data_IF_376024995314
#
_entry.id   IF_376024995314
#
_cell.length_a   1.000
_cell.length_b   1.000
_cell.length_c   1.000
_cell.angle_alpha   90.00
_cell.angle_beta   90.00
_cell.angle_gamma   90.00
#
_symmetry.space_group_name_H-M   'P 1'
#
loop_
_entity.id
_entity.type
_entity.pdbx_description
1 polymer ?
#
# COMPACT_ATOMS: atom_id res chain seq x y z
N UNK A 1 -127.36 -17.11 -25.11
CA UNK A 1 -126.99 -17.26 -23.63
C UNK A 1 -125.99 -16.01 -23.16
N UNK A 2 -126.39 -15.52 -22.01
CA UNK A 2 -125.50 -14.62 -21.03
C UNK A 2 -124.03 -15.14 -20.97
N UNK A 3 -122.92 -14.27 -20.62
CA UNK A 3 -122.83 -13.19 -20.35
C UNK A 3 -121.05 -12.79 -19.55
N UNK A 4 -120.85 -11.41 -19.96
CA UNK A 4 -119.91 -10.73 -19.54
C UNK A 4 -118.37 -11.45 -18.56
N UNK A 5 -117.41 -9.99 -18.97
CA UNK A 5 -116.45 -9.56 -17.68
C UNK A 5 -115.38 -8.89 -17.62
N UNK A 6 -115.80 -7.84 -16.94
CA UNK A 6 -114.21 -6.71 -16.86
C UNK A 6 -113.32 -6.90 -16.32
N UNK A 7 -112.28 -6.80 -16.68
CA UNK A 7 -110.81 -6.64 -15.67
C UNK A 7 -109.76 -5.39 -16.21
N UNK A 8 -110.00 -4.45 -14.90
CA UNK A 8 -108.90 -3.06 -14.91
C UNK A 8 -107.30 -4.20 -14.41
N UNK A 9 -106.50 -3.42 -14.51
CA UNK A 9 -105.13 -4.10 -14.42
C UNK A 9 -104.52 -2.29 -14.43
N UNK A 10 -103.75 -2.49 -12.89
CA UNK A 10 -103.32 -0.96 -12.64
C UNK A 10 -101.34 -1.36 -13.06
N UNK A 11 -100.87 0.19 -12.58
CA UNK A 11 -99.82 0.80 -13.50
C UNK A 11 -98.75 0.00 -12.61
N UNK A 12 -97.28 -0.33 -13.94
CA UNK A 12 -96.25 -0.57 -13.51
C UNK A 12 -95.60 0.13 -12.74
N UNK A 13 -94.59 -0.45 -12.07
CA UNK A 13 -93.83 0.07 -11.15
C UNK A 13 -92.16 0.59 -11.80
N UNK A 14 -92.11 1.82 -11.89
CA UNK A 14 -90.68 1.97 -12.39
C UNK A 14 -89.85 2.32 -11.40
N UNK A 15 -88.41 1.31 -11.69
CA UNK A 15 -87.36 1.68 -11.15
C UNK A 15 -86.47 2.87 -11.42
N UNK A 16 -86.17 3.25 -10.40
CA UNK A 16 -85.50 4.81 -10.73
C UNK A 16 -84.51 4.68 -10.64
N UNK A 17 -83.31 4.74 -11.59
CA UNK A 17 -81.62 4.89 -11.12
C UNK A 17 -81.16 5.74 -10.43
N UNK A 18 -80.20 5.69 -9.38
CA UNK A 18 -79.77 6.82 -8.98
C UNK A 18 -79.00 7.08 -9.89
N UNK A 19 -79.04 8.67 -10.14
CA UNK A 19 -78.21 9.48 -11.22
C UNK A 19 -77.38 10.59 -10.57
N UNK A 20 -76.06 9.89 -10.69
CA UNK A 20 -75.08 10.63 -10.33
C UNK A 20 -74.69 11.74 -10.66
N UNK A 21 -75.06 13.27 -9.73
CA UNK A 21 -74.56 14.13 -10.86
C UNK A 21 -73.20 14.57 -10.77
N UNK A 22 -73.10 14.43 -12.13
CA UNK A 22 -71.54 15.03 -12.52
C UNK A 22 -71.21 16.54 -12.19
N UNK A 23 -71.14 16.67 -11.16
CA UNK A 23 -70.42 18.61 -11.09
C UNK A 23 -69.26 18.94 -11.63
N UNK A 24 -69.49 19.73 -12.70
CA UNK A 24 -68.78 20.41 -13.76
C UNK A 24 -68.04 21.47 -13.30
N UNK A 25 -66.78 21.39 -13.74
CA UNK A 25 -65.59 21.89 -13.31
C UNK A 25 -65.96 23.72 -13.61
N UNK A 26 -65.71 24.39 -12.84
CA UNK A 26 -65.46 25.86 -13.24
C UNK A 26 -64.25 26.65 -13.82
N UNK A 27 -64.19 27.77 -14.18
CA UNK A 27 -62.77 27.74 -15.45
C UNK A 27 -61.94 28.05 -13.93
N UNK A 28 -62.19 29.17 -12.57
CA UNK A 28 -62.15 29.22 -11.65
C UNK A 28 -61.37 28.29 -11.10
N UNK A 29 -61.53 26.66 -10.86
CA UNK A 29 -61.28 25.62 -10.21
C UNK A 29 -59.97 25.38 -11.18
N UNK A 30 -60.26 25.36 -12.73
CA UNK A 30 -58.84 24.92 -13.14
C UNK A 30 -58.09 25.85 -13.53
N UNK A 31 -58.30 27.04 -12.88
CA UNK A 31 -57.48 28.28 -13.15
C UNK A 31 -56.25 27.89 -12.02
N UNK A 32 -57.04 27.64 -10.55
CA UNK A 32 -56.67 27.56 -9.23
C UNK A 32 -55.85 25.94 -9.20
N UNK A 33 -56.16 25.10 -9.74
CA UNK A 33 -55.75 23.52 -10.33
C UNK A 33 -54.40 24.33 -10.37
N UNK A 34 -54.19 24.44 -12.48
CA UNK A 34 -52.90 24.32 -12.99
C UNK A 34 -52.23 25.74 -12.15
N UNK A 35 -52.37 26.45 -12.00
CA UNK A 35 -51.19 27.07 -10.70
C UNK A 35 -50.67 26.64 -9.24
N UNK A 36 -51.57 26.12 -8.72
CA UNK A 36 -51.19 25.06 -7.55
C UNK A 36 -50.18 23.89 -7.59
N UNK A 37 -50.71 23.38 -9.08
CA UNK A 37 -49.84 22.24 -9.49
C UNK A 37 -48.22 22.45 -10.32
N UNK A 38 -48.47 24.04 -10.87
CA UNK A 38 -46.82 24.42 -11.09
C UNK A 38 -46.15 25.13 -10.13
N UNK A 39 -46.96 25.56 -9.06
CA UNK A 39 -46.02 25.58 -7.91
C UNK A 39 -45.47 24.48 -7.19
N UNK A 40 -46.05 23.15 -6.87
CA UNK A 40 -45.76 21.96 -6.21
C UNK A 40 -44.55 21.42 -6.94
N UNK A 41 -44.74 21.69 -8.45
CA UNK A 41 -43.70 20.95 -9.51
C UNK A 41 -42.49 21.55 -9.14
N UNK A 42 -42.40 22.73 -8.94
CA UNK A 42 -41.15 23.24 -9.01
C UNK A 42 -40.26 22.99 -8.10
N UNK A 43 -41.12 22.94 -6.75
CA UNK A 43 -40.70 22.54 -5.51
C UNK A 43 -40.25 21.17 -5.47
N UNK A 44 -41.04 20.65 -6.60
CA UNK A 44 -39.99 18.70 -6.28
C UNK A 44 -39.63 18.71 -6.88
N UNK A 45 -39.08 19.48 -8.24
CA UNK A 45 -38.09 19.39 -8.99
C UNK A 45 -37.22 19.59 -8.64
N UNK A 46 -36.78 20.60 -7.83
CA UNK A 46 -36.11 21.45 -7.11
C UNK A 46 -35.33 20.32 -6.16
N UNK A 47 -36.14 19.91 -5.38
CA UNK A 47 -35.60 18.91 -4.16
C UNK A 47 -35.63 17.78 -4.77
N UNK A 48 -35.65 17.37 -5.67
CA UNK A 48 -35.54 15.72 -6.07
C UNK A 48 -33.88 15.89 -6.96
N UNK A 49 -33.52 17.27 -7.98
CA UNK A 49 -32.93 18.01 -8.28
C UNK A 49 -31.57 18.07 -7.03
N UNK A 50 -31.97 18.33 -6.21
CA UNK A 50 -31.09 18.58 -5.32
C UNK A 50 -30.71 17.50 -4.17
N UNK A 51 -31.28 16.65 -4.03
CA UNK A 51 -31.18 15.08 -4.16
C UNK A 51 -30.41 14.04 -4.62
N UNK A 52 -30.12 14.31 -6.02
CA UNK A 52 -29.44 13.38 -6.50
C UNK A 52 -28.22 14.02 -6.88
N UNK A 53 -28.03 15.55 -7.11
CA UNK A 53 -26.99 16.11 -6.90
C UNK A 53 -26.07 15.80 -5.26
N UNK A 54 -26.69 15.67 -4.21
CA UNK A 54 -26.07 15.39 -3.06
C UNK A 54 -25.79 13.96 -3.14
N UNK A 55 -26.09 13.30 -3.66
CA UNK A 55 -25.85 11.56 -3.73
C UNK A 55 -24.53 11.55 -5.22
N UNK A 56 -24.48 12.00 -6.04
CA UNK A 56 -23.58 12.10 -7.09
C UNK A 56 -22.10 12.92 -6.08
N UNK A 57 -22.47 13.57 -5.58
CA UNK A 57 -21.21 14.63 -4.87
C UNK A 57 -20.69 13.28 -3.70
N UNK A 58 -21.69 12.56 -2.94
CA UNK A 58 -21.27 11.40 -1.82
C UNK A 58 -20.76 10.47 -2.49
N UNK A 59 -21.18 10.36 -3.79
CA UNK A 59 -20.29 9.21 -4.55
C UNK A 59 -19.17 9.29 -4.98
N UNK A 60 -18.90 10.70 -5.37
CA UNK A 60 -17.18 10.45 -5.96
C UNK A 60 -16.21 11.25 -4.73
N UNK A 61 -17.13 11.62 -3.87
CA UNK A 61 -16.42 11.76 -2.63
C UNK A 61 -15.67 10.63 -1.55
N UNK A 62 -16.67 9.25 -1.90
CA UNK A 62 -16.31 8.30 -1.41
C UNK A 62 -15.31 7.47 -2.31
N UNK A 63 -15.22 7.70 -3.57
CA UNK A 63 -15.05 6.81 -4.84
C UNK A 63 -12.83 7.80 -4.35
N UNK A 64 -12.70 8.81 -4.51
CA UNK A 64 -11.68 9.61 -3.90
C UNK A 64 -11.49 9.26 -2.49
N UNK A 65 -11.95 8.78 -1.31
CA UNK A 65 -11.14 8.68 -0.51
C UNK A 65 -11.14 7.06 -0.66
N UNK A 66 -11.74 6.19 -0.83
CA UNK A 66 -11.39 4.49 -1.65
C UNK A 66 -10.14 5.11 -2.46
N UNK A 67 -9.97 5.64 -3.21
CA UNK A 67 -8.20 5.53 -4.46
C UNK A 67 -7.29 6.00 -3.10
N UNK A 68 -7.55 6.98 -2.28
CA UNK A 68 -6.49 7.49 -1.71
C UNK A 68 -6.17 6.63 -0.58
N UNK A 69 -6.88 5.57 0.16
CA UNK A 69 -6.67 5.18 0.81
C UNK A 69 -6.27 3.27 0.37
N UNK A 70 -6.64 3.11 -1.19
CA UNK A 70 -6.20 1.72 -1.47
C UNK A 70 -4.21 2.18 -1.74
N UNK A 71 -3.90 3.19 -2.39
CA UNK A 71 -2.49 3.90 -2.45
C UNK A 71 -2.01 3.79 -0.81
N UNK A 72 -2.37 4.63 -0.03
CA UNK A 72 -1.46 3.93 1.20
C UNK A 72 -1.59 2.64 1.98
N UNK A 73 -2.72 1.77 1.61
CA UNK A 73 -2.10 0.88 2.08
C UNK A 73 -1.50 -0.22 0.90
N UNK A 74 -1.22 0.19 -0.43
CA UNK A 74 -0.24 -0.25 -1.09
C UNK A 74 0.92 -0.21 -0.45
N UNK A 75 1.32 1.19 -0.28
CA UNK A 75 2.38 1.93 -0.01
C UNK A 75 2.88 1.05 1.67
N UNK A 76 2.23 1.08 2.48
CA UNK A 76 2.27 0.48 3.79
C UNK A 76 2.78 -0.75 3.65
N UNK A 77 1.53 -1.86 2.69
CA UNK A 77 2.19 -3.22 2.69
C UNK A 77 3.76 -3.62 1.91
N UNK A 78 4.15 -2.54 0.99
CA UNK A 78 5.51 -2.45 0.66
C UNK A 78 6.45 -1.87 1.52
N UNK A 79 6.28 -1.58 2.83
CA UNK A 79 7.14 -1.14 3.25
C UNK A 79 7.22 -1.65 4.61
N UNK A 80 6.22 -2.66 5.23
CA UNK A 80 6.41 -3.36 6.05
C UNK A 80 7.43 -4.38 5.91
N UNK A 81 8.03 -4.82 4.54
CA UNK A 81 8.68 -5.81 3.81
C UNK A 81 9.98 -5.10 3.74
N UNK A 82 10.66 -3.65 4.53
CA UNK A 82 11.63 -3.14 4.31
C UNK A 82 12.79 -3.95 5.15
N UNK A 83 13.98 -3.75 4.44
CA UNK A 83 14.97 -4.45 5.31
C UNK A 83 15.00 -3.10 6.67
N UNK A 84 15.15 -3.38 7.90
CA UNK A 84 15.33 -2.88 9.20
C UNK A 84 16.01 -1.72 8.88
N UNK A 85 15.91 -0.17 9.35
CA UNK A 85 16.84 0.50 8.97
C UNK A 85 17.09 1.41 7.49
N UNK A 86 16.46 0.63 6.41
CA UNK A 86 16.47 0.86 5.15
C UNK A 86 15.80 2.20 4.55
N UNK A 87 14.57 2.32 5.30
CA UNK A 87 14.03 3.68 4.94
C UNK A 87 14.34 4.71 5.04
N UNK A 88 14.30 5.70 3.99
CA UNK A 88 14.98 7.14 4.02
C UNK A 88 13.97 8.14 3.14
N UNK A 89 14.05 9.34 3.72
CA UNK A 89 12.53 10.36 3.11
C UNK A 89 14.07 11.46 2.51
N UNK A 90 13.91 11.93 0.91
CA UNK A 90 14.76 13.35 1.01
C UNK A 90 13.61 14.04 0.12
N UNK A 91 13.66 15.31 0.75
CA UNK A 91 12.64 16.64 -0.30
C UNK A 91 11.43 16.57 0.25
N UNK A 92 10.96 15.74 0.91
CA UNK A 92 9.55 14.94 1.53
C UNK A 92 8.59 14.16 0.78
N UNK A 93 9.24 14.28 -0.72
CA UNK A 93 8.48 13.70 -1.73
C UNK A 93 9.24 12.61 -2.42
N UNK A 94 10.65 11.93 -1.93
CA UNK A 94 11.00 10.87 -2.47
C UNK A 94 11.34 10.16 -1.12
N UNK A 95 9.90 9.16 -1.09
CA UNK A 95 10.47 7.89 0.07
C UNK A 95 11.18 6.73 -0.30
N UNK A 96 12.07 6.12 0.12
CA UNK A 96 13.20 5.17 -0.61
C UNK A 96 13.28 3.92 0.35
N UNK A 97 12.91 2.87 0.06
CA UNK A 97 13.77 1.31 0.85
C UNK A 97 14.33 0.68 0.40
N UNK A 98 14.47 -0.47 0.70
CA UNK A 98 15.37 -1.87 -0.02
C UNK A 98 14.15 -3.19 0.71
N UNK A 99 13.58 -3.19 -0.57
CA UNK A 99 12.87 -4.56 -0.30
C UNK A 99 13.58 -5.59 -0.04
N UNK A 100 13.32 -6.74 1.30
CA UNK A 100 13.40 -7.94 1.56
C UNK A 100 13.20 -8.86 0.45
N UNK A 101 13.68 -9.41 -0.34
CA UNK A 101 13.34 -10.93 -1.28
C UNK A 101 12.82 -11.92 -0.20
N UNK A 102 13.97 -12.25 0.69
CA UNK A 102 13.85 -13.27 1.41
C UNK A 102 14.89 -13.03 2.38
N UNK A 103 14.92 -13.95 3.75
CA UNK A 103 15.67 -13.91 5.09
C UNK A 103 15.79 -15.24 5.70
N UNK A 104 16.63 -15.45 6.70
CA UNK A 104 16.42 -16.59 7.59
C UNK A 104 17.31 -16.11 8.67
N UNK A 105 17.64 -16.96 9.38
CA UNK A 105 18.51 -16.69 10.93
C UNK A 105 20.03 -17.88 10.69
N UNK A 106 20.97 -17.05 10.88
CA UNK A 106 22.31 -17.48 10.46
C UNK A 106 22.67 -18.35 11.95
N UNK A 107 23.41 -19.17 12.13
CA UNK A 107 24.01 -20.73 13.27
C UNK A 107 25.48 -19.07 14.04
N UNK A 108 24.53 -18.38 15.07
CA UNK A 108 25.53 -17.61 15.96
C UNK A 108 26.98 -18.04 16.95
N UNK A 109 26.44 -19.37 16.85
CA UNK A 109 27.82 -20.11 17.78
C UNK A 109 27.94 -21.73 17.17
N UNK A 110 29.19 -22.14 17.43
CA UNK A 110 29.23 -23.54 17.08
C UNK A 110 28.68 -24.33 17.59
N UNK A 111 28.30 -25.55 16.62
CA UNK A 111 27.42 -26.44 17.06
C UNK A 111 28.52 -27.81 18.00
N UNK A 112 28.35 -27.63 19.26
CA UNK A 112 28.63 -28.16 19.96
C UNK A 112 28.18 -29.75 19.70
N UNK A 113 27.34 -30.20 19.04
CA UNK A 113 27.24 -31.76 18.67
C UNK A 113 28.21 -32.19 17.14
N UNK A 114 28.83 -31.50 16.86
CA UNK A 114 29.38 -31.68 16.11
C UNK A 114 30.97 -32.11 16.29
N UNK A 115 31.17 -33.40 15.51
CA UNK A 115 32.46 -34.26 16.48
C UNK A 115 34.10 -33.38 16.02
N UNK A 116 33.68 -32.43 14.59
CA UNK A 116 34.63 -31.53 13.96
C UNK A 116 34.61 -30.22 14.72
N UNK A 117 35.50 -29.71 15.61
CA UNK A 117 35.66 -28.19 15.99
C UNK A 117 35.97 -27.17 14.96
N UNK A 118 36.46 -27.63 14.36
CA UNK A 118 37.13 -26.60 12.72
C UNK A 118 35.62 -26.70 11.77
N UNK A 119 34.74 -27.55 11.27
CA UNK A 119 33.58 -27.83 10.76
C UNK A 119 32.55 -27.26 11.34
N UNK A 120 32.54 -26.96 12.92
CA UNK A 120 31.55 -26.54 13.43
C UNK A 120 31.76 -25.06 13.62
N UNK A 121 33.57 -24.57 13.75
CA UNK A 121 33.60 -22.84 13.68
C UNK A 121 33.21 -22.35 12.11
N UNK A 122 33.53 -23.25 11.07
CA UNK A 122 33.24 -22.48 9.63
C UNK A 122 31.72 -22.20 9.47
N UNK A 123 30.79 -23.23 10.25
CA UNK A 123 29.40 -22.75 9.98
C UNK A 123 28.69 -22.03 10.65
N UNK A 124 29.90 -20.89 11.66
CA UNK A 124 29.24 -19.38 12.09
C UNK A 124 30.27 -18.68 11.23
N UNK A 125 29.03 -17.60 11.33
CA UNK A 125 29.37 -16.07 10.55
C UNK A 125 30.57 -15.30 12.07
N UNK A 126 31.39 -15.13 11.42
CA UNK A 126 32.46 -14.43 11.86
C UNK A 126 32.48 -13.09 11.85
N UNK A 127 32.43 -12.26 12.61
CA UNK A 127 32.68 -11.05 12.05
C UNK A 127 34.00 -10.10 12.23
N UNK A 128 34.63 -10.91 12.69
CA UNK A 128 36.45 -10.28 13.26
C UNK A 128 37.32 -11.00 11.82
N UNK A 129 36.64 -11.93 10.78
CA UNK A 129 37.42 -12.27 9.99
C UNK A 129 36.78 -12.66 8.37
N UNK A 130 37.28 -12.61 7.32
CA UNK A 130 36.58 -13.24 5.83
C UNK A 130 35.71 -14.34 6.05
N UNK A 131 34.73 -14.46 6.21
CA UNK A 131 33.73 -15.63 6.09
C UNK A 131 33.18 -16.14 4.62
N UNK A 132 33.59 -17.07 4.33
CA UNK A 132 33.52 -18.09 2.90
C UNK A 132 32.11 -18.72 3.03
N UNK A 133 31.53 -18.79 4.18
CA UNK A 133 30.42 -19.48 4.08
C UNK A 133 29.67 -19.14 5.36
N UNK A 134 28.38 -19.56 5.37
CA UNK A 134 27.75 -19.56 6.98
C UNK A 134 26.48 -20.63 7.44
N UNK A 135 26.66 -21.38 7.80
CA UNK A 135 24.94 -22.21 8.26
C UNK A 135 23.83 -21.45 8.35
N UNK A 136 22.68 -21.64 7.49
CA UNK A 136 21.34 -21.44 8.11
C UNK A 136 20.30 -22.36 8.32
N UNK A 137 19.75 -21.58 10.02
CA UNK A 137 19.20 -22.52 10.98
C UNK A 137 16.97 -22.22 10.06
N UNK A 138 17.79 -23.63 8.86
CA UNK A 138 16.48 -23.97 8.28
C UNK A 138 15.78 -25.58 8.26
N UNK A 139 15.08 -25.78 8.63
CA UNK A 139 14.65 -27.38 8.89
C UNK A 139 13.81 -28.07 7.38
N UNK A 140 14.86 -28.56 7.32
CA UNK A 140 14.27 -28.83 5.30
C UNK A 140 15.24 -28.73 4.48
N UNK A 141 15.31 -28.10 3.22
CA UNK A 141 15.66 -28.19 1.71
C UNK A 141 15.94 -26.48 1.82
N UNK A 142 16.51 -26.06 2.16
CA UNK A 142 17.08 -24.77 1.23
C UNK A 142 16.27 -23.98 0.36
N UNK A 143 14.89 -22.88 0.50
CA UNK A 143 14.34 -23.21 -1.55
C UNK A 143 15.84 -22.44 -2.04
N UNK A 144 15.69 -21.64 -2.94
CA UNK A 144 17.56 -21.60 -4.07
C UNK A 144 16.83 -19.52 -3.64
N UNK A 145 18.26 -19.29 -3.83
CA UNK A 145 18.72 -17.93 -3.48
C UNK A 145 18.38 -17.16 -4.84
N UNK A 146 17.46 -15.82 -4.33
CA UNK A 146 16.93 -14.31 -5.58
C UNK A 146 17.67 -14.47 -6.49
N UNK A 147 18.06 -14.21 -7.96
CA UNK A 147 18.82 -14.01 -8.56
C UNK A 147 19.08 -12.51 -8.31
N UNK A 148 20.52 -12.27 -8.86
CA UNK A 148 21.94 -11.39 -7.92
C UNK A 148 21.06 -10.59 -6.66
N UNK A 149 20.66 -11.89 -5.73
CA UNK A 149 20.98 -11.38 -4.34
C UNK A 149 22.24 -11.39 -3.86
N UNK A 150 22.33 -10.51 -2.91
CA UNK A 150 23.19 -10.12 -1.70
C UNK A 150 22.83 -9.80 -0.74
N UNK A 151 22.99 -10.23 0.46
CA UNK A 151 22.97 -10.49 2.10
C UNK A 151 23.31 -9.30 2.74
N UNK A 152 22.45 -8.78 3.79
CA UNK A 152 22.73 -7.77 4.67
C UNK A 152 22.29 -8.50 5.78
N UNK A 153 23.00 -7.84 6.93
CA UNK A 153 23.09 -8.52 8.85
C UNK A 153 23.66 -7.35 9.36
N UNK A 154 23.00 -7.20 10.45
CA UNK A 154 23.16 -6.26 11.34
C UNK A 154 23.04 -4.83 10.82
N UNK A 155 22.10 -4.84 9.74
CA UNK A 155 22.05 -3.06 9.43
C UNK A 155 21.06 -2.30 10.51
N UNK A 156 21.60 -1.88 11.46
CA UNK A 156 21.18 -0.88 12.15
C UNK A 156 21.35 0.89 12.53
N UNK A 157 20.99 1.42 13.26
CA UNK A 157 21.07 3.03 12.96
C UNK A 157 22.50 3.44 13.61
N UNK A 158 23.36 2.15 14.37
CA UNK A 158 24.45 2.85 14.83
C UNK A 158 25.74 2.28 13.93
N UNK A 159 25.30 1.72 12.58
CA UNK A 159 25.67 1.43 11.52
C UNK A 159 25.68 2.11 10.78
N UNK A 160 23.91 3.09 10.63
CA UNK A 160 24.00 4.43 9.85
C UNK A 160 24.63 5.34 10.31
N UNK A 161 24.70 5.89 11.60
CA UNK A 161 25.32 7.54 11.69
C UNK A 161 26.82 6.78 11.82
N UNK A 162 27.34 5.68 12.10
CA UNK A 162 29.16 5.32 11.40
C UNK A 162 28.57 5.75 9.57
N UNK A 163 27.82 5.78 9.05
CA UNK A 163 27.73 5.50 7.51
C UNK A 163 28.28 4.79 6.88
N UNK A 164 27.90 3.64 7.52
CA UNK A 164 28.14 2.15 7.32
C UNK A 164 26.90 1.11 6.83
N UNK A 165 25.43 2.00 6.53
CA UNK A 165 24.55 1.55 6.09
C UNK A 165 24.42 1.17 4.90
N UNK A 166 22.97 0.12 4.85
CA UNK A 166 22.78 -0.40 3.58
C UNK A 166 23.42 0.12 1.98
N UNK A 167 23.06 1.47 2.25
CA UNK A 167 23.18 2.02 0.77
C UNK A 167 24.34 2.96 0.72
N UNK A 168 25.19 3.04 1.81
CA UNK A 168 26.87 3.65 1.84
C UNK A 168 27.94 2.67 1.14
N UNK A 169 27.69 2.75 0.09
CA UNK A 169 28.79 2.00 -0.82
C UNK A 169 28.81 0.36 -1.07
N UNK A 170 28.18 -0.02 -2.14
CA UNK A 170 28.97 -0.84 -3.24
C UNK A 170 28.90 -0.27 -4.26
N UNK A 171 29.42 0.68 -4.67
CA UNK A 171 29.65 0.76 -5.92
C UNK A 171 31.11 -0.43 -6.68
N UNK A 172 30.29 -0.90 -8.06
CA UNK A 172 31.07 -1.87 -8.31
C UNK A 172 32.93 -1.64 -8.12
N UNK A 173 33.30 -2.32 -7.69
CA UNK A 173 35.24 -2.40 -7.59
C UNK A 173 35.88 -1.62 -6.78
N UNK A 174 35.13 -1.28 -5.45
CA UNK A 174 35.86 -0.25 -4.65
C UNK A 174 36.19 -1.94 -3.87
N UNK A 175 37.57 -1.43 -3.34
CA UNK A 175 38.03 -2.39 -2.39
C UNK A 175 37.18 -2.36 -1.12
N UNK A 176 36.59 -3.33 -0.12
CA UNK A 176 35.43 -2.54 1.02
C UNK A 176 36.61 -3.19 2.02
N UNK A 177 36.81 -2.13 2.89
CA UNK A 177 37.33 -2.21 4.25
C UNK A 177 36.77 -3.66 5.02
N UNK A 178 37.36 -4.62 5.47
CA UNK A 178 37.19 -5.38 6.14
C UNK A 178 36.24 -4.91 7.45
N UNK A 179 35.09 -5.58 7.64
CA UNK A 179 34.18 -5.63 8.77
C UNK A 179 33.67 -4.06 8.71
N UNK A 180 33.53 -3.35 7.49
CA UNK A 180 33.06 -1.80 7.98
C UNK A 180 31.72 -1.78 6.53
N UNK A 181 31.23 -2.89 6.60
CA UNK A 181 29.54 -2.42 5.68
C UNK A 181 28.86 -4.13 6.14
N UNK A 182 27.44 -3.81 6.25
CA UNK A 182 26.47 -4.20 6.46
C UNK A 182 25.61 -5.52 5.33
N UNK A 183 26.31 -4.87 4.32
CA UNK A 183 25.68 -5.51 2.87
C UNK A 183 26.96 -6.18 2.04
N UNK A 184 26.43 -7.36 1.46
CA UNK A 184 27.91 -7.86 0.09
C UNK A 184 27.59 -6.87 -0.76
N UNK A 185 29.06 -6.57 -1.39
CA UNK A 185 29.07 -5.61 -2.75
C UNK A 185 28.87 -6.82 -3.80
N UNK A 186 28.46 -6.07 -4.87
CA UNK A 186 27.76 -6.50 -6.42
C UNK A 186 28.96 -7.69 -6.62
N UNK A 187 30.10 -7.42 -6.36
CA UNK A 187 31.27 -8.76 -6.47
C UNK A 187 31.36 -9.91 -5.80
N UNK A 188 30.13 -9.95 -4.80
CA UNK A 188 30.51 -11.23 -3.69
C UNK A 188 28.93 -12.01 -4.15
N UNK A 189 29.37 -13.35 -4.85
CA UNK A 189 28.33 -13.96 -5.07
C UNK A 189 27.53 -14.92 -4.01
N UNK A 190 26.61 -14.69 -3.40
CA UNK A 190 25.76 -15.73 -2.63
C UNK A 190 25.27 -17.03 -3.25
N UNK A 191 25.90 -18.67 -2.47
CA UNK A 191 24.92 -19.47 -3.45
C UNK A 191 24.75 -20.70 -2.27
N UNK A 192 23.83 -21.59 -2.57
CA UNK A 192 23.44 -22.52 -1.19
C UNK A 192 24.10 -24.09 -1.55
N UNK A 193 24.51 -24.04 -0.41
CA UNK A 193 25.02 -25.39 -0.52
C UNK A 193 24.63 -26.27 0.70
N UNK A 194 23.87 -26.91 0.35
CA UNK A 194 22.94 -27.60 1.73
C UNK A 194 22.08 -26.37 2.43
N UNK A 195 22.35 -26.70 4.03
CA UNK A 195 22.19 -25.41 4.93
C UNK A 195 23.09 -24.86 4.79
N UNK A 196 23.53 -24.26 3.73
CA UNK A 196 24.96 -23.18 4.35
C UNK A 196 24.70 -22.25 2.94
N UNK A 197 24.69 -21.07 3.22
CA UNK A 197 25.13 -19.80 2.20
C UNK A 197 26.31 -19.66 2.27
N UNK A 198 27.21 -19.96 0.74
CA UNK A 198 28.54 -19.61 0.86
C UNK A 198 28.86 -18.05 -0.15
N UNK A 199 30.11 -17.31 0.16
CA UNK A 199 30.38 -16.61 -0.21
C UNK A 199 31.39 -15.70 -0.72
N UNK A 200 31.29 -15.54 -2.23
CA UNK A 200 32.83 -16.10 -3.40
C UNK A 200 32.89 -14.67 -3.63
N UNK A 201 33.93 -14.02 -3.75
CA UNK A 201 35.10 -14.20 -2.46
C UNK A 201 34.36 -14.02 -1.19
N UNK A 202 34.87 -14.55 -0.52
CA UNK A 202 34.32 -14.46 1.13
C UNK A 202 34.81 -12.76 1.81
N UNK A 203 33.60 -12.23 2.48
CA UNK A 203 33.10 -11.14 3.21
C UNK A 203 32.97 -11.27 4.36
N UNK A 204 33.26 -10.06 4.87
CA UNK A 204 33.41 -9.76 6.77
C UNK A 204 32.31 -8.56 6.82
N UNK A 205 31.35 -9.01 7.53
CA UNK A 205 30.45 -7.91 7.79
C UNK A 205 30.78 -7.29 9.29
N UNK A 206 30.44 -6.21 9.11
CA UNK A 206 30.90 -5.08 10.30
C UNK A 206 30.45 -5.40 11.79
N UNK A 207 29.02 -6.37 11.60
CA UNK A 207 27.90 -6.33 12.35
C UNK A 207 27.30 -7.48 12.89
N UNK A 208 27.03 -8.21 13.66
CA UNK A 208 26.07 -9.58 13.51
C UNK A 208 24.79 -8.87 14.02
N UNK A 209 23.85 -9.67 13.55
CA UNK A 209 22.20 -9.57 14.18
C UNK A 209 22.22 -9.72 15.27
N UNK A 210 21.63 -8.82 16.19
CA UNK A 210 21.45 -9.52 17.67
C UNK A 210 20.30 -10.40 17.70
N UNK A 211 19.57 -10.85 17.04
CA UNK A 211 17.82 -11.79 16.58
C UNK A 211 18.92 -12.64 15.88
N UNK A 212 20.40 -12.92 15.34
CA UNK A 212 20.96 -13.74 14.15
C UNK A 212 20.35 -14.10 12.73
N UNK A 213 19.42 -12.85 12.50
CA UNK A 213 19.16 -12.57 10.99
C UNK A 213 20.26 -12.00 9.98
N UNK A 214 19.60 -12.59 9.18
CA UNK A 214 20.17 -12.13 7.56
C UNK A 214 18.64 -11.92 6.52
N UNK A 215 18.72 -10.97 5.74
CA UNK A 215 18.45 -10.58 4.87
C UNK A 215 18.68 -10.21 3.41
N UNK A 216 18.12 -11.20 2.50
CA UNK A 216 18.29 -11.13 0.99
C UNK A 216 17.56 -9.82 -0.02
N UNK A 217 18.41 -9.42 -0.46
CA UNK A 217 18.34 -7.87 -1.05
C UNK A 217 18.88 -7.92 -2.59
N UNK A 218 18.00 -7.37 -3.17
CA UNK A 218 18.67 -7.35 -4.66
C UNK A 218 18.77 -5.86 -4.96
N UNK A 219 17.69 -5.16 -5.34
CA UNK A 219 17.40 -3.81 -5.52
C UNK A 219 16.58 -2.63 -4.65
N UNK A 220 16.75 -1.29 -4.74
CA UNK A 220 16.05 -0.56 -3.91
C UNK A 220 14.74 -0.37 -4.69
N UNK A 221 13.70 0.24 -4.03
CA UNK A 221 12.14 0.70 -4.33
C UNK A 221 12.36 2.10 -3.68
N UNK A 222 11.70 2.82 -4.94
CA UNK A 222 10.87 4.07 -4.47
C UNK A 222 9.61 4.45 -4.47
N UNK A 223 8.70 5.22 -3.87
CA UNK A 223 7.77 6.00 -3.93
C UNK A 223 8.51 7.57 -4.15
N UNK A 224 8.15 8.23 -6.01
CA UNK A 224 8.32 9.24 -5.82
C UNK A 224 7.09 10.38 -5.85
N UNK A 225 6.91 11.20 -5.45
CA UNK A 225 5.73 12.32 -5.78
C UNK A 225 5.90 13.62 -6.26
N UNK A 226 5.12 13.64 -7.42
CA UNK A 226 5.94 14.96 -8.19
C UNK A 226 4.61 16.04 -8.42
N UNK A 227 3.90 16.13 -7.59
CA UNK A 227 3.13 17.23 -6.90
C UNK A 227 1.53 16.89 -8.30
N UNK A 228 1.23 15.85 -8.51
CA UNK A 228 0.56 15.13 -9.77
C UNK A 228 -0.17 14.19 -9.59
N UNK A 229 0.94 12.79 -9.15
CA UNK A 229 0.84 11.59 -8.43
C UNK A 229 1.98 11.77 -7.96
N UNK A 230 1.63 10.26 -7.53
CA UNK A 230 2.51 9.27 -6.87
C UNK A 230 2.99 7.86 -7.42
N UNK A 231 4.37 7.60 -7.93
CA UNK A 231 4.48 6.81 -8.62
C UNK A 231 5.61 5.86 -8.07
N UNK A 232 5.81 4.40 -8.24
CA UNK A 232 6.71 3.65 -7.35
C UNK A 232 7.46 3.07 -8.62
N UNK A 233 8.83 3.10 -8.65
CA UNK A 233 10.07 3.01 -9.17
C UNK A 233 10.58 2.05 -8.34
N UNK A 234 11.17 1.10 -9.00
CA UNK A 234 11.90 -0.36 -8.49
C UNK A 234 13.07 -0.42 -9.45
N UNK A 235 13.54 -1.69 -9.02
CA UNK A 235 14.49 -2.57 -10.01
C UNK A 235 16.16 -1.93 -10.28
N UNK A 236 16.02 -0.79 -9.71
CA UNK A 236 17.67 -0.07 -9.35
C UNK A 236 18.42 -0.25 -8.18
N UNK A 237 19.90 0.58 -8.86
CA UNK A 237 21.20 -0.44 -7.88
C UNK A 237 20.66 0.29 -6.23
N UNK A 238 20.91 -0.23 -5.52
CA UNK A 238 20.86 0.49 -3.89
C UNK A 238 22.14 1.06 -4.12
N UNK A 239 22.33 2.39 -4.18
CA UNK A 239 23.28 3.52 -4.24
C UNK A 239 23.20 4.57 -2.87
N UNK A 240 24.50 5.22 -2.67
CA UNK A 240 24.41 6.03 -1.69
C UNK A 240 23.37 7.30 -2.17
N UNK A 241 23.57 7.97 -3.41
CA UNK A 241 22.55 9.14 -3.60
C UNK A 241 21.38 8.36 -3.78
N UNK A 242 20.01 9.04 -2.79
CA UNK A 242 18.68 8.43 -3.07
C UNK A 242 18.37 9.82 -4.08
N UNK A 243 17.86 8.70 -5.06
CA UNK A 243 17.19 9.27 -5.89
C UNK A 243 16.01 10.11 -5.82
N UNK A 244 15.86 11.00 -6.06
CA UNK A 244 14.76 12.59 -6.31
C UNK A 244 13.86 12.47 -7.59
N UNK A 245 14.24 11.68 -8.37
CA UNK A 245 13.72 11.50 -9.51
C UNK A 245 13.57 9.92 -10.15
N UNK A 246 12.78 9.97 -11.38
CA UNK A 246 12.63 8.63 -11.88
C UNK A 246 14.37 7.65 -12.16
N UNK A 247 14.60 7.20 -11.17
CA UNK A 247 16.15 6.09 -11.43
C UNK A 247 16.26 5.50 -12.95
N UNK A 248 17.31 6.30 -13.34
CA UNK A 248 17.84 5.47 -14.52
C UNK A 248 17.81 3.66 -14.76
N UNK A 249 17.24 3.18 -15.73
CA UNK A 249 16.50 1.90 -15.82
C UNK A 249 15.90 0.86 -14.83
N UNK A 250 15.32 2.25 -14.14
CA UNK A 250 14.08 1.93 -13.30
C UNK A 250 12.74 1.10 -14.04
N UNK A 251 11.91 -0.06 -13.05
CA UNK A 251 10.44 0.36 -13.57
C UNK A 251 9.67 1.25 -12.80
N UNK A 252 8.61 1.79 -13.45
CA UNK A 252 7.63 2.27 -13.29
C UNK A 252 6.03 1.87 -13.10
N UNK A 253 5.25 1.91 -12.08
CA UNK A 253 4.28 2.06 -12.42
C UNK A 253 3.64 3.29 -11.27
N UNK A 254 2.52 3.73 -11.85
CA UNK A 254 1.59 4.72 -11.53
C UNK A 254 0.94 4.07 -10.10
N UNK A 255 0.65 4.64 -8.83
CA UNK A 255 -0.01 4.16 -8.02
C UNK A 255 -0.96 4.91 -7.63
N UNK A 256 -1.14 6.30 -7.97
CA UNK A 256 -2.21 7.07 -7.68
C UNK A 256 -1.51 8.32 -8.52
N UNK A 257 -2.73 8.87 -9.48
CA UNK A 257 -3.14 10.54 -9.70
C UNK A 257 -3.97 11.61 -9.18
N UNK A 258 -4.33 12.21 -9.76
CA UNK A 258 -4.47 13.26 -8.76
C UNK A 258 -4.30 14.22 -7.66
N UNK A 259 -3.01 13.62 -7.55
CA UNK A 259 -2.39 14.25 -6.17
C UNK A 259 -2.39 15.57 -6.18
N UNK A 260 -2.72 16.23 -5.50
CA UNK A 260 -2.22 17.93 -5.41
C UNK A 260 -1.25 18.45 -4.16
N UNK A 261 -1.25 17.50 -3.14
CA UNK A 261 -0.10 17.73 -1.93
C UNK A 261 0.09 15.81 -1.95
N UNK A 262 1.44 15.80 -1.44
CA UNK A 262 1.93 14.37 -0.42
C UNK A 262 3.27 15.14 0.33
N UNK A 263 3.37 14.39 1.37
CA UNK A 263 4.59 14.73 2.21
C UNK A 263 4.69 13.37 2.95
N UNK A 264 5.99 12.67 2.81
CA UNK A 264 6.58 11.58 3.38
C UNK A 264 6.99 12.23 4.57
N UNK A 265 7.16 11.30 5.67
CA UNK A 265 8.42 11.77 7.09
C UNK A 265 8.34 10.25 7.52
N UNK A 266 9.59 10.14 8.00
CA UNK A 266 10.10 9.13 8.48
C UNK A 266 11.19 9.51 10.06
N UNK A 267 10.64 9.08 10.66
CA UNK A 267 11.42 9.28 12.09
C UNK A 267 11.76 7.55 12.72
N UNK A 268 13.19 7.58 13.16
CA UNK A 268 13.32 6.32 13.92
C UNK A 268 13.18 6.83 15.44
N UNK A 269 11.81 5.52 16.72
CA UNK A 269 11.63 6.01 17.34
C UNK A 269 12.25 5.39 18.95
N UNK A 270 12.75 4.04 18.13
CA UNK A 270 14.39 3.64 19.36
C UNK A 270 14.87 2.35 17.81
N UNK A 271 15.79 1.54 18.56
CA UNK A 271 16.38 0.69 17.79
C UNK A 271 15.78 -0.37 17.31
N UNK A 272 14.14 -0.46 17.32
CA UNK A 272 13.59 -1.84 17.19
C UNK A 272 12.21 -0.91 15.88
N UNK A 273 12.12 0.04 16.49
CA UNK A 273 10.64 0.84 15.41
C UNK A 273 10.90 2.49 14.70
N UNK A 274 10.38 2.20 14.24
CA UNK A 274 10.55 3.47 13.22
C UNK A 274 8.73 4.18 12.87
N UNK A 275 8.68 5.27 12.70
CA UNK A 275 7.20 5.37 12.17
C UNK A 275 7.61 6.36 10.73
N UNK A 276 6.85 6.16 9.76
CA UNK A 276 6.57 6.43 8.63
C UNK A 276 5.07 7.07 8.79
N UNK A 277 5.08 9.02 8.24
CA UNK A 277 4.33 9.70 8.30
C UNK A 277 3.81 10.00 6.72
N UNK A 278 2.80 9.21 6.25
CA UNK A 278 1.97 9.99 5.20
C UNK A 278 1.15 10.92 4.96
N UNK A 279 1.06 12.24 4.04
CA UNK A 279 0.18 12.72 3.85
C UNK A 279 -0.18 12.99 2.64
N UNK A 280 -1.26 12.79 2.35
CA UNK A 280 -2.25 13.16 1.02
C UNK A 280 -3.09 13.53 0.75
N UNK A 281 -2.97 14.23 -0.30
CA UNK A 281 -4.51 14.97 -1.10
C UNK A 281 -4.37 14.92 -2.56
N UNK A 282 -5.73 14.47 -2.85
CA UNK A 282 -6.24 14.32 -3.74
C UNK A 282 -7.34 14.89 -4.37
N UNK A 283 -7.47 15.33 -5.55
CA UNK A 283 -8.23 16.43 -6.07
C UNK A 283 -8.98 15.49 -7.16
N UNK A 284 -10.22 15.39 -7.40
CA UNK A 284 -11.09 15.57 -9.06
C UNK A 284 -11.78 16.26 -9.09
N UNK A 285 -12.27 16.29 -10.45
CA UNK A 285 -12.90 17.61 -10.56
C UNK A 285 -13.55 18.54 -9.67
N UNK A 286 -12.77 19.01 -9.21
CA UNK A 286 -12.96 20.34 -8.24
C UNK A 286 -13.01 20.05 -6.65
N UNK A 287 -13.35 18.66 -6.63
CA UNK A 287 -13.32 17.79 -5.16
C UNK A 287 -12.20 17.68 -4.24
N UNK A 288 -11.63 17.92 -3.35
CA UNK A 288 -10.20 17.22 -2.51
C UNK A 288 -10.22 16.34 -1.30
N UNK A 289 -9.79 15.81 -0.99
CA UNK A 289 -9.80 15.15 0.18
C UNK A 289 -8.46 14.29 0.68
N UNK A 290 -8.11 15.33 1.92
CA UNK A 290 -7.01 14.65 2.70
C UNK A 290 -6.84 13.34 3.52
N UNK A 291 -5.84 12.69 3.62
CA UNK A 291 -5.45 11.49 4.14
C UNK A 291 -4.15 11.44 4.95
N UNK A 292 -4.36 11.01 6.45
CA UNK A 292 -3.10 11.02 6.32
C UNK A 292 -2.49 9.94 7.43
N UNK A 293 -2.10 8.98 6.93
CA UNK A 293 -1.15 7.69 7.83
C UNK A 293 -0.36 7.65 8.26
N UNK A 294 -0.19 7.00 9.27
CA UNK A 294 1.11 6.87 9.85
C UNK A 294 1.39 4.95 10.27
N UNK A 295 2.48 4.96 9.88
CA UNK A 295 2.90 3.18 9.70
C UNK A 295 3.95 3.01 10.60
N UNK A 296 4.14 2.46 12.01
CA UNK A 296 5.09 1.34 12.31
C UNK A 296 5.84 0.77 11.76
N UNK A 297 7.03 0.81 11.35
CA UNK A 297 8.21 0.23 11.15
C UNK A 297 8.91 -0.47 11.88
N UNK A 298 9.01 -2.27 11.62
CA UNK A 298 9.83 -2.62 12.15
C UNK A 298 11.57 -2.48 12.05
N UNK A 299 12.28 -2.10 12.74
CA UNK A 299 13.84 -1.98 12.66
C UNK A 299 14.51 -3.35 13.29
N UNK A 300 13.94 -3.80 13.34
CA UNK A 300 14.80 -5.16 13.90
C UNK A 300 15.15 -6.13 13.39
N UNK A 301 16.82 -5.71 13.56
CA UNK A 301 17.56 -6.27 12.86
C UNK A 301 18.20 -8.04 13.20
#
# INVERSE_FOLDING_TARGET
MKPSASLVIGPNMKVIPRVVEHSGFTLVELVIAISLMGVVSVLVTTMVGNQMLGYVDTARRAELVAKADMALQVMARDLRNAVPHSIRVSGGNALEWVPVQDWGRYRKRPDSSLADPVAAQVATLDFSTLDTEFEVLHSGTMPALPANARVVVGNTSAMGSAGINLYAGSGSGTLVPLGSHVITPSGVIPAISGNQITLAPGFQFALGSAAGRFYLVNNAASYLCNGTSITRYGGYPIQSSQPTSAPAGSSAALLIDGVTLCQFGYTTLDATYGMLTISLQVTDSGESVTLVRSITIENRS
#
